data_IF_383451754831
#
_entry.id   IF_383451754831
#
_cell.length_a   1.000
_cell.length_b   1.000
_cell.length_c   1.000
_cell.angle_alpha   90.00
_cell.angle_beta   90.00
_cell.angle_gamma   90.00
#
_symmetry.space_group_name_H-M   'P 1'
#
loop_
_entity.id
_entity.type
_entity.pdbx_description
1 polymer ?
#
# COMPACT_ATOMS: atom_id res chain seq x y z
N UNK A 1 -43.33 25.46 21.71
CA UNK A 1 -42.90 24.92 20.33
C UNK A 1 -41.80 24.93 19.77
N UNK A 2 -41.29 26.09 19.23
CA UNK A 2 -39.74 26.79 18.18
C UNK A 2 -39.11 26.33 19.28
N UNK A 3 -38.87 26.70 20.75
CA UNK A 3 -37.58 26.69 21.78
C UNK A 3 -37.53 25.61 21.58
N UNK A 4 -38.38 24.55 22.22
CA UNK A 4 -38.46 23.34 22.15
C UNK A 4 -37.47 22.50 20.97
N UNK A 5 -37.81 22.89 20.21
CA UNK A 5 -37.58 22.35 18.93
C UNK A 5 -35.99 22.48 18.41
N UNK A 6 -35.52 24.03 19.15
CA UNK A 6 -34.31 24.39 18.46
C UNK A 6 -33.23 23.94 19.84
N UNK A 7 -33.85 23.22 20.98
CA UNK A 7 -33.39 22.88 21.74
C UNK A 7 -32.77 21.53 21.07
N UNK A 8 -33.88 20.38 21.09
CA UNK A 8 -33.70 19.25 20.59
C UNK A 8 -32.83 19.08 19.30
N UNK A 9 -32.82 20.14 18.20
CA UNK A 9 -31.96 20.43 17.40
C UNK A 9 -30.53 20.46 17.85
N UNK A 10 -30.23 21.05 18.50
CA UNK A 10 -29.02 21.56 19.09
C UNK A 10 -28.62 20.37 20.01
N UNK A 11 -29.18 20.00 20.64
CA UNK A 11 -28.91 18.58 21.48
C UNK A 11 -28.37 17.53 20.45
N UNK A 12 -29.09 17.16 19.43
CA UNK A 12 -29.09 16.52 18.09
C UNK A 12 -27.71 16.69 17.25
N UNK A 13 -26.92 17.43 16.93
CA UNK A 13 -26.12 18.16 16.31
C UNK A 13 -25.14 18.34 17.26
N UNK A 14 -24.59 18.51 19.05
CA UNK A 14 -23.99 18.12 20.01
C UNK A 14 -24.10 16.63 19.99
N UNK A 15 -24.14 15.71 20.30
CA UNK A 15 -24.54 14.41 20.27
C UNK A 15 -23.91 13.91 19.15
N UNK A 16 -24.19 14.32 17.70
CA UNK A 16 -23.43 13.74 16.59
C UNK A 16 -21.85 14.17 16.52
N UNK A 17 -21.56 15.32 16.83
CA UNK A 17 -20.45 16.14 16.83
C UNK A 17 -19.79 15.50 17.91
N UNK A 18 -20.06 14.90 18.51
CA UNK A 18 -19.39 14.16 19.93
C UNK A 18 -19.37 12.91 19.48
N UNK A 19 -19.94 12.17 18.76
CA UNK A 19 -20.08 10.87 18.43
C UNK A 19 -19.07 10.65 16.94
N UNK A 20 -18.96 11.91 16.17
CA UNK A 20 -17.80 11.99 14.98
C UNK A 20 -16.58 12.01 15.77
N UNK A 21 -16.09 12.80 16.97
CA UNK A 21 -14.99 13.09 17.51
C UNK A 21 -14.57 11.77 18.60
N UNK A 22 -15.66 10.82 18.58
CA UNK A 22 -15.33 9.48 19.75
C UNK A 22 -14.97 8.57 18.48
N UNK A 23 -15.16 8.39 16.81
CA UNK A 23 -15.20 7.69 15.99
C UNK A 23 -13.90 7.94 14.85
N UNK A 24 -12.86 9.07 15.75
CA UNK A 24 -11.66 9.41 14.65
C UNK A 24 -11.28 8.16 14.62
N UNK A 25 -10.16 8.42 13.68
CA UNK A 25 -8.56 7.02 14.21
C UNK A 25 -7.72 7.82 15.21
N UNK A 26 -7.62 6.76 15.64
CA UNK A 26 -6.40 6.84 16.36
C UNK A 26 -4.80 6.76 15.56
N UNK A 27 -3.66 7.73 15.81
CA UNK A 27 -2.31 7.30 14.80
C UNK A 27 -1.75 6.99 16.12
N UNK A 28 -2.41 6.37 17.57
CA UNK A 28 -1.29 6.28 18.50
C UNK A 28 -1.44 4.38 18.49
N UNK A 29 -0.31 3.81 18.07
CA UNK A 29 -0.35 2.68 18.08
C UNK A 29 0.67 2.18 19.37
N UNK A 30 0.44 1.25 19.86
CA UNK A 30 1.01 0.21 20.84
C UNK A 30 2.21 -0.76 20.61
N UNK A 31 3.29 -1.10 20.98
CA UNK A 31 4.05 -1.93 20.63
C UNK A 31 3.34 -3.77 21.56
N UNK A 32 3.49 -4.63 21.17
CA UNK A 32 2.64 -5.67 21.48
C UNK A 32 3.32 -7.11 21.37
N UNK A 33 2.74 -7.98 21.45
CA UNK A 33 2.88 -9.51 20.96
C UNK A 33 3.26 -9.46 19.61
N UNK A 34 4.68 -10.04 19.15
CA UNK A 34 5.19 -9.92 17.66
C UNK A 34 5.19 -11.26 17.15
N UNK A 35 4.89 -11.82 16.38
CA UNK A 35 4.68 -13.15 15.60
C UNK A 35 6.18 -13.04 14.27
N UNK A 36 6.86 -14.19 14.51
CA UNK A 36 8.07 -14.17 13.10
C UNK A 36 7.39 -15.45 12.18
N UNK A 37 7.57 -15.23 11.11
CA UNK A 37 7.28 -16.33 10.38
C UNK A 37 8.17 -16.98 10.59
N UNK A 38 8.85 -18.27 10.29
CA UNK A 38 9.45 -19.75 10.54
C UNK A 38 9.75 -19.42 8.81
N UNK A 39 11.62 -19.37 8.93
CA UNK A 39 12.09 -19.51 7.64
C UNK A 39 11.74 -20.25 6.71
N UNK A 40 11.13 -21.63 6.80
CA UNK A 40 11.05 -22.73 6.45
C UNK A 40 9.76 -22.50 5.14
N UNK A 41 8.99 -21.71 5.84
CA UNK A 41 8.01 -21.28 4.63
C UNK A 41 7.70 -20.44 4.25
N UNK A 42 9.78 -20.27 3.81
CA UNK A 42 10.00 -19.22 2.51
C UNK A 42 11.05 -19.81 1.60
N UNK A 43 11.07 -21.47 2.13
CA UNK A 43 12.38 -22.05 1.24
C UNK A 43 11.42 -22.51 -0.06
N UNK A 44 11.96 -23.00 -0.86
CA UNK A 44 11.67 -23.30 -2.59
C UNK A 44 10.87 -22.29 -2.96
N UNK A 45 10.46 -21.62 -2.67
CA UNK A 45 9.61 -20.49 -3.63
C UNK A 45 9.84 -19.97 -4.47
N UNK A 46 8.85 -20.02 -5.83
CA UNK A 46 9.54 -20.17 -7.32
C UNK A 46 9.97 -18.78 -7.42
N UNK A 47 10.98 -18.58 -7.86
CA UNK A 47 11.72 -17.36 -8.88
C UNK A 47 11.96 -16.35 -7.34
N UNK A 48 12.18 -16.91 -6.14
CA UNK A 48 12.69 -15.87 -4.91
C UNK A 48 13.86 -16.32 -4.38
N UNK A 49 14.83 -16.38 -5.02
CA UNK A 49 16.14 -17.02 -4.03
C UNK A 49 17.38 -15.29 -4.16
N UNK A 50 16.67 -15.01 -3.20
CA UNK A 50 17.08 -13.78 -2.43
C UNK A 50 17.71 -13.74 -1.32
N UNK A 51 19.09 -13.47 -1.24
CA UNK A 51 19.32 -13.19 0.48
C UNK A 51 18.80 -11.84 1.59
N UNK A 52 17.67 -12.69 2.51
CA UNK A 52 17.81 -11.79 3.44
C UNK A 52 18.21 -10.93 4.28
N UNK A 53 18.01 -9.30 4.15
CA UNK A 53 18.29 -8.10 4.96
C UNK A 53 17.80 -8.24 5.96
N UNK A 54 18.03 -7.48 7.16
CA UNK A 54 17.43 -6.77 7.95
C UNK A 54 17.92 -6.29 8.66
N UNK A 55 16.71 -4.96 9.21
CA UNK A 55 17.10 -3.63 10.22
C UNK A 55 16.37 -3.98 11.22
N UNK A 56 16.93 -3.45 12.07
CA UNK A 56 15.50 -3.27 13.49
C UNK A 56 15.23 -1.45 13.35
N UNK A 57 14.15 -1.32 13.83
CA UNK A 57 13.12 -0.17 13.47
C UNK A 57 12.30 -0.03 14.69
N UNK A 58 12.45 0.67 15.60
CA UNK A 58 11.56 0.92 17.35
C UNK A 58 11.02 -0.32 17.76
N UNK A 59 12.33 -1.86 17.63
CA UNK A 59 12.17 -2.82 18.51
C UNK A 59 11.72 -3.96 17.01
N UNK A 60 11.09 -3.79 16.04
CA UNK A 60 10.74 -4.26 15.16
C UNK A 60 11.55 -5.01 14.39
N UNK A 61 12.16 -6.02 13.59
CA UNK A 61 13.02 -6.74 12.80
C UNK A 61 12.07 -5.83 11.35
N UNK A 62 12.86 -4.91 10.21
CA UNK A 62 11.75 -5.01 9.08
C UNK A 62 13.32 -5.73 8.39
N UNK A 63 12.41 -6.80 7.83
CA UNK A 63 13.35 -7.45 6.32
C UNK A 63 12.87 -6.67 5.10
N UNK A 64 14.19 -6.89 4.31
CA UNK A 64 14.09 -5.94 3.47
C UNK A 64 15.19 -7.36 1.84
N UNK A 65 14.85 -6.89 0.50
CA UNK A 65 15.76 -7.52 -0.49
C UNK A 65 16.99 -6.08 -0.76
N UNK A 66 18.29 -6.34 -1.23
CA UNK A 66 18.93 -5.38 -1.29
C UNK A 66 19.82 -5.76 -2.44
N UNK A 67 19.40 -5.81 -4.04
CA UNK A 67 20.06 -6.40 -4.82
C UNK A 67 20.43 -5.31 -5.96
N UNK A 68 21.48 -5.99 -6.72
CA UNK A 68 22.60 -5.11 -7.71
C UNK A 68 23.69 -4.69 -6.72
N UNK A 69 24.19 -4.15 -7.80
CA UNK A 69 25.54 -2.54 -7.23
C UNK A 69 25.19 -2.06 -6.45
N UNK A 70 25.80 -2.21 -5.60
CA UNK A 70 25.15 -0.95 -3.98
C UNK A 70 26.03 0.15 -4.29
N UNK A 71 26.96 0.38 -5.48
CA UNK A 71 27.16 1.83 -5.96
C UNK A 71 25.90 2.17 -7.04
N UNK A 72 25.34 1.68 -7.41
CA UNK A 72 24.24 1.67 -8.74
C UNK A 72 23.29 2.67 -8.11
N UNK A 73 21.85 3.12 -9.32
CA UNK A 73 21.27 4.31 -8.80
C UNK A 73 20.30 3.34 -8.58
N UNK A 74 19.60 4.12 -7.03
CA UNK A 74 18.53 3.28 -6.12
C UNK A 74 17.53 3.22 -6.56
N UNK A 75 16.46 2.08 -7.05
CA UNK A 75 15.36 1.75 -7.13
C UNK A 75 14.92 0.85 -5.63
N UNK A 76 13.75 1.71 -5.05
CA UNK A 76 12.97 1.50 -3.65
C UNK A 76 11.96 0.76 -4.34
N UNK A 77 11.17 -0.72 -4.35
CA UNK A 77 10.24 -1.02 -4.83
C UNK A 77 8.98 -0.90 -3.16
N UNK A 78 8.33 -0.69 -3.37
CA UNK A 78 7.04 -0.51 -2.27
C UNK A 78 5.92 -1.33 -2.96
N UNK A 79 5.45 -2.58 -1.87
CA UNK A 79 4.67 -3.46 -2.12
C UNK A 79 3.39 -3.10 -1.25
N UNK A 80 2.34 -3.62 -2.12
CA UNK A 80 1.11 -3.50 -1.27
C UNK A 80 0.62 -4.67 -0.69
N UNK A 81 -0.69 -4.56 0.08
CA UNK A 81 -1.96 -5.24 0.38
C UNK A 81 -2.82 -6.30 -0.50
N UNK A 82 -2.60 -7.69 -0.05
CA UNK A 82 -1.43 -8.30 0.71
C UNK A 82 -0.51 -8.85 0.61
N UNK A 83 -0.10 -8.28 -0.41
CA UNK A 83 1.45 -9.09 -1.08
C UNK A 83 2.70 -8.61 -0.02
N UNK A 84 3.96 -9.04 -0.82
CA UNK A 84 5.32 -8.79 -0.05
C UNK A 84 6.45 -8.66 -0.72
N UNK A 85 7.86 -8.71 -0.82
CA UNK A 85 8.60 -8.31 -1.60
C UNK A 85 8.76 -9.47 -2.34
N UNK A 86 8.06 -10.57 -2.36
CA UNK A 86 7.81 -11.50 -3.61
C UNK A 86 6.99 -11.28 -4.89
N UNK A 87 6.39 -10.13 -4.71
CA UNK A 87 5.71 -9.34 -5.64
C UNK A 87 6.32 -9.10 -7.01
N UNK A 88 7.90 -8.67 -6.41
CA UNK A 88 8.73 -8.15 -7.07
C UNK A 88 9.91 -9.16 -7.53
N UNK A 89 9.58 -10.30 -7.56
CA UNK A 89 10.59 -11.34 -7.86
C UNK A 89 11.38 -11.59 -9.32
N UNK A 90 10.41 -11.06 -9.92
CA UNK A 90 10.61 -11.14 -11.73
C UNK A 90 11.28 -9.37 -12.10
N UNK A 91 10.65 -8.60 -11.52
CA UNK A 91 11.50 -7.09 -11.29
C UNK A 91 13.12 -7.20 -11.26
N UNK A 92 12.98 -7.51 -9.68
CA UNK A 92 14.47 -7.64 -9.15
C UNK A 92 15.42 -7.47 -10.20
N UNK A 93 15.76 -9.23 -10.52
CA UNK A 93 16.62 -9.51 -11.18
C UNK A 93 16.92 -8.44 -13.08
N UNK A 94 16.04 -8.52 -12.81
CA UNK A 94 16.14 -7.55 -14.53
C UNK A 94 16.73 -6.06 -13.97
N UNK A 95 15.89 -5.33 -12.70
CA UNK A 95 16.70 -4.14 -12.51
C UNK A 95 17.90 -4.26 -12.07
N UNK A 96 18.33 -5.25 -11.38
CA UNK A 96 19.94 -5.25 -10.93
C UNK A 96 20.60 -5.42 -12.09
N UNK A 97 20.71 -6.66 -13.09
CA UNK A 97 20.92 -6.49 -14.36
C UNK A 97 21.16 -5.04 -15.45
N UNK A 98 20.33 -4.59 -15.09
CA UNK A 98 20.58 -3.16 -15.89
C UNK A 98 21.69 -2.26 -15.10
N UNK A 99 21.90 -2.59 -13.87
CA UNK A 99 22.93 -1.78 -13.12
C UNK A 99 22.24 -1.13 -11.86
N UNK A 100 21.30 -1.29 -11.88
CA UNK A 100 20.06 -0.35 -10.40
C UNK A 100 20.17 -1.01 -9.33
N UNK A 101 20.46 -0.82 -7.98
CA UNK A 101 20.37 -1.07 -6.95
C UNK A 101 19.27 -1.14 -6.32
N UNK A 102 18.36 -1.99 -5.95
CA UNK A 102 17.19 -2.62 -5.95
C UNK A 102 16.92 -2.93 -4.11
N UNK A 103 16.31 -2.20 -3.81
CA UNK A 103 15.58 -2.35 -2.60
C UNK A 103 14.03 -2.69 -2.80
N UNK A 104 13.94 -3.70 -1.70
CA UNK A 104 12.46 -3.91 -1.52
C UNK A 104 12.32 -4.63 0.11
N UNK A 105 11.54 -3.73 0.25
CA UNK A 105 11.23 -3.64 1.86
C UNK A 105 9.92 -4.63 2.09
N UNK A 106 9.65 -5.62 3.02
CA UNK A 106 8.50 -6.08 3.07
C UNK A 106 8.09 -4.75 4.40
N UNK A 107 6.82 -4.69 4.22
CA UNK A 107 5.82 -3.86 5.66
C UNK A 107 5.50 -4.56 6.35
N UNK A 108 5.82 -3.47 7.72
CA UNK A 108 5.75 -4.60 8.85
C UNK A 108 4.29 -4.67 8.90
N UNK A 109 4.34 -6.40 9.32
CA UNK A 109 3.08 -7.05 9.46
C UNK A 109 2.82 -8.01 8.41
N UNK A 110 3.88 -7.90 7.03
CA UNK A 110 4.07 -8.09 5.65
C UNK A 110 5.78 -9.37 5.50
N UNK A 111 5.48 -10.37 4.37
CA UNK A 111 6.66 -10.93 4.42
C UNK A 111 7.52 -11.77 5.47
N UNK A 112 8.64 -11.70 5.63
CA UNK A 112 9.35 -11.81 6.50
C UNK A 112 9.71 -11.12 7.25
N UNK A 113 8.89 -9.85 7.54
CA UNK A 113 9.06 -8.21 8.62
C UNK A 113 8.24 -9.03 9.66
N UNK A 114 8.46 -8.62 10.78
CA UNK A 114 7.90 -8.87 12.29
C UNK A 114 6.76 -8.54 11.62
N UNK A 115 5.66 -9.21 12.37
CA UNK A 115 4.41 -8.95 12.64
C UNK A 115 3.78 -8.76 13.75
N UNK A 116 3.10 -7.73 14.24
CA UNK A 116 1.77 -7.50 15.32
C UNK A 116 1.22 -8.22 15.38
N UNK A 117 0.76 -8.63 16.21
CA UNK A 117 -0.16 -9.47 16.26
C UNK A 117 -1.60 -8.74 17.06
N UNK A 118 -1.81 -7.61 17.29
CA UNK A 118 -2.95 -6.76 18.00
C UNK A 118 -3.12 -6.11 16.70
N UNK A 119 -4.39 -6.07 16.26
CA UNK A 119 -5.23 -5.29 15.15
C UNK A 119 -5.04 -3.59 15.40
N UNK A 120 -4.74 -3.32 16.71
CA UNK A 120 -4.73 -1.96 17.13
C UNK A 120 -3.32 -1.37 16.91
N UNK A 121 -2.62 -2.59 17.01
CA UNK A 121 -0.86 -2.10 16.34
C UNK A 121 -1.23 -1.26 15.52
N UNK A 122 -1.87 -1.95 14.33
CA UNK A 122 -1.81 -1.35 13.29
C UNK A 122 -2.75 -0.50 12.60
N UNK A 123 -1.98 1.54 12.23
CA UNK A 123 -2.60 1.98 11.98
C UNK A 123 -1.83 2.52 10.49
N UNK A 124 -2.29 3.43 10.01
CA UNK A 124 -1.95 3.94 8.91
C UNK A 124 -0.27 4.75 8.91
N UNK A 125 -0.51 5.74 9.90
CA UNK A 125 0.78 6.66 10.42
C UNK A 125 1.89 5.50 11.23
N UNK A 126 1.63 4.53 12.09
CA UNK A 126 2.62 3.60 12.43
C UNK A 126 3.19 3.13 10.55
N UNK A 127 2.86 2.41 9.83
CA UNK A 127 3.40 1.82 8.74
C UNK A 127 4.45 2.87 8.11
N UNK A 128 4.12 4.14 7.65
CA UNK A 128 4.50 5.35 7.51
C UNK A 128 5.83 5.71 8.13
N UNK A 129 5.47 5.82 9.72
CA UNK A 129 6.15 6.07 10.69
C UNK A 129 7.66 4.96 10.39
N UNK A 130 7.20 3.75 10.30
CA UNK A 130 8.42 2.72 10.38
C UNK A 130 9.55 2.68 9.22
N UNK A 131 8.20 2.68 7.85
CA UNK A 131 9.23 2.70 6.73
C UNK A 131 9.94 3.97 6.59
N UNK A 132 9.82 4.66 6.68
CA UNK A 132 10.35 6.52 6.65
C UNK A 132 11.52 5.99 7.97
N UNK A 133 11.69 5.36 8.93
CA UNK A 133 13.03 5.44 9.85
C UNK A 133 13.54 3.99 8.88
N UNK A 134 13.21 3.12 8.77
CA UNK A 134 13.82 2.16 7.42
C UNK A 134 14.50 2.50 6.71
N UNK A 135 13.78 4.00 5.42
CA UNK A 135 14.54 4.52 4.63
C UNK A 135 15.70 5.48 5.05
N UNK A 136 15.56 5.92 6.13
CA UNK A 136 16.85 6.79 6.90
C UNK A 136 17.98 5.46 7.22
N UNK A 137 17.52 4.63 8.20
CA UNK A 137 18.41 3.41 8.93
C UNK A 137 19.24 2.74 7.65
N UNK A 138 19.46 2.59 6.75
CA UNK A 138 19.35 2.25 5.34
C UNK A 138 20.13 3.21 4.20
N UNK A 139 20.08 4.34 4.70
CA UNK A 139 20.90 5.62 4.06
C UNK A 139 20.17 5.68 3.04
N UNK A 140 19.01 5.03 2.50
CA UNK A 140 18.54 5.32 1.13
C UNK A 140 19.09 7.21 0.90
N UNK A 141 19.33 7.20 -0.80
CA UNK A 141 19.65 8.52 -1.43
C UNK A 141 19.51 8.53 -2.85
N UNK A 142 18.74 9.86 -2.89
CA UNK A 142 18.26 9.56 -4.55
C UNK A 142 16.99 8.89 -5.36
N UNK A 143 16.88 7.86 -4.43
CA UNK A 143 15.90 7.07 -4.98
C UNK A 143 15.13 7.14 -5.81
N UNK A 144 14.73 6.54 -7.03
CA UNK A 144 13.55 6.47 -7.88
C UNK A 144 12.29 5.45 -6.49
N UNK A 145 11.03 6.02 -6.14
CA UNK A 145 10.74 5.50 -5.69
C UNK A 145 9.73 4.59 -7.00
N UNK A 146 9.37 3.38 -6.88
CA UNK A 146 8.11 2.53 -7.54
C UNK A 146 7.40 1.45 -6.65
N UNK A 147 6.27 2.61 -6.48
CA UNK A 147 5.23 2.21 -5.57
C UNK A 147 3.95 1.75 -5.93
N UNK A 148 3.03 0.03 -5.66
CA UNK A 148 1.73 0.01 -6.31
C UNK A 148 0.81 -0.35 -5.08
N UNK A 149 -0.21 0.19 -5.14
CA UNK A 149 -1.43 -0.09 -3.92
C UNK A 149 -0.99 0.26 -2.88
N UNK A 150 -1.32 -0.42 -1.33
CA UNK A 150 -0.78 0.14 -0.32
C UNK A 150 0.71 1.02 -0.31
N UNK A 151 1.95 0.39 -1.03
CA UNK A 151 3.23 0.83 -1.43
C UNK A 151 3.06 2.37 -1.72
N UNK A 152 2.40 2.51 -2.58
CA UNK A 152 2.08 4.10 -2.65
C UNK A 152 1.20 4.89 -2.17
N UNK A 153 0.22 4.22 -1.11
CA UNK A 153 -0.23 5.27 -0.05
C UNK A 153 0.74 5.09 1.44
N UNK A 154 1.75 4.39 1.67
CA UNK A 154 2.87 4.42 2.78
C UNK A 154 4.27 5.25 2.22
N UNK A 155 4.34 5.05 0.63
CA UNK A 155 5.69 5.35 -0.07
C UNK A 155 5.43 6.38 -0.14
N UNK A 156 4.03 7.16 -0.76
CA UNK A 156 4.11 8.45 -0.98
C UNK A 156 4.11 9.40 0.28
N UNK A 157 3.35 8.79 1.70
CA UNK A 157 4.21 9.73 2.86
C UNK A 157 5.58 9.80 3.24
N UNK A 158 6.53 8.48 3.03
CA UNK A 158 7.54 8.25 3.17
C UNK A 158 8.15 9.62 2.21
N UNK A 159 7.64 9.68 1.46
CA UNK A 159 8.38 11.12 0.08
C UNK A 159 7.98 12.36 1.04
N UNK A 160 6.75 12.24 1.22
CA UNK A 160 6.52 14.10 1.80
C UNK A 160 7.28 14.30 3.10
N UNK A 161 7.79 13.01 4.05
CA UNK A 161 8.71 13.12 5.23
C UNK A 161 10.12 13.54 4.80
N UNK A 162 10.03 12.56 4.01
CA UNK A 162 11.79 12.25 3.29
C UNK A 162 12.27 13.39 2.37
N UNK A 163 11.98 14.31 1.39
CA UNK A 163 11.91 14.41 0.24
C UNK A 163 13.69 14.52 -0.38
N UNK A 164 14.29 14.58 0.51
CA UNK A 164 15.57 15.28 -0.07
C UNK A 164 16.53 13.59 -0.31
N UNK A 165 15.88 12.34 -0.07
CA UNK A 165 15.63 10.77 -0.52
C UNK A 165 15.73 10.55 -1.75
N UNK A 166 14.74 10.98 -2.47
CA UNK A 166 13.96 11.11 -3.69
C UNK A 166 14.33 11.65 -4.79
N UNK A 167 14.76 11.41 -5.48
CA UNK A 167 15.20 12.08 -7.36
C UNK A 167 13.35 11.69 -7.82
N UNK A 168 12.77 10.67 -8.08
CA UNK A 168 12.15 10.34 -9.00
C UNK A 168 10.61 9.69 -8.23
N UNK A 169 9.51 9.33 -8.86
CA UNK A 169 8.61 8.65 -8.24
C UNK A 169 8.12 8.01 -9.57
N UNK A 170 7.88 6.69 -9.51
CA UNK A 170 6.73 5.85 -10.56
C UNK A 170 5.24 5.11 -9.79
N UNK A 171 3.65 5.65 -10.31
CA UNK A 171 3.26 5.25 -9.25
C UNK A 171 2.23 3.98 -10.40
N UNK A 172 2.19 3.06 -9.70
CA UNK A 172 1.60 1.72 -10.58
C UNK A 172 0.21 1.67 -9.82
N UNK A 173 -0.99 1.54 -10.01
CA UNK A 173 -2.48 0.75 -10.03
C UNK A 173 -2.50 1.49 -8.27
N UNK A 174 -2.08 2.63 -7.71
CA UNK A 174 -1.97 3.12 -6.29
C UNK A 174 -2.91 4.33 -6.57
N UNK A 175 -3.62 5.23 -5.32
CA UNK A 175 -3.34 6.15 -5.03
C UNK A 175 -3.63 6.92 -3.74
N UNK A 176 -3.73 7.93 -3.22
CA UNK A 176 -3.63 8.80 -1.66
C UNK A 176 -5.10 9.08 -1.42
N UNK A 177 -6.27 8.19 -0.60
CA UNK A 177 -7.08 8.96 -0.46
C UNK A 177 -6.86 9.60 0.26
N UNK A 178 -8.12 11.24 0.25
CA UNK A 178 -8.27 12.78 0.12
C UNK A 178 -9.10 12.52 0.13
N UNK A 179 -9.75 13.80 1.55
CA UNK A 179 -10.60 14.67 1.26
C UNK A 179 -10.63 15.62 2.29
N UNK A 180 -10.97 16.51 2.15
CA UNK A 180 -10.80 17.93 2.84
C UNK A 180 -12.47 18.19 3.71
N UNK A 181 -12.74 19.44 3.86
CA UNK A 181 -13.93 19.68 4.95
C UNK A 181 -14.78 18.82 5.46
N UNK A 182 -16.01 19.16 4.99
CA UNK A 182 -17.13 18.28 5.91
C UNK A 182 -16.99 16.25 5.22
N UNK A 183 -16.28 16.43 3.69
CA UNK A 183 -16.00 15.19 3.65
C UNK A 183 -14.92 14.28 4.37
N UNK A 184 -14.16 15.13 4.40
CA UNK A 184 -12.90 14.67 5.31
C UNK A 184 -13.02 14.18 6.76
N UNK A 185 -13.76 15.27 7.46
CA UNK A 185 -14.11 14.67 9.07
C UNK A 185 -15.41 13.38 9.03
N UNK A 186 -15.94 13.23 7.98
CA UNK A 186 -17.29 12.38 8.10
C UNK A 186 -17.04 10.72 7.30
N UNK A 187 -15.88 11.28 6.72
CA UNK A 187 -15.65 10.14 5.47
C UNK A 187 -15.03 9.04 6.58
N UNK A 188 -14.57 8.88 7.30
CA UNK A 188 -13.96 7.35 8.20
C UNK A 188 -15.12 6.98 8.95
N UNK A 189 -15.95 8.05 9.86
CA UNK A 189 -16.92 7.66 10.47
C UNK A 189 -18.22 6.66 9.29
N UNK A 190 -18.46 7.06 8.24
CA UNK A 190 -19.23 7.00 7.06
C UNK A 190 -18.45 5.28 6.47
N UNK A 191 -17.53 5.88 6.38
CA UNK A 191 -16.75 4.30 5.53
C UNK A 191 -16.93 2.90 6.61
N UNK A 192 -16.53 3.58 7.88
CA UNK A 192 -16.74 2.42 9.15
C UNK A 192 -18.11 2.13 9.26
N UNK A 193 -19.27 2.44 9.06
CA UNK A 193 -20.90 2.50 9.01
C UNK A 193 -20.84 1.55 7.56
N UNK A 194 -20.68 2.09 6.36
CA UNK A 194 -20.62 1.29 5.32
C UNK A 194 -20.15 -0.11 5.96
N UNK A 195 -18.60 -0.22 6.06
CA UNK A 195 -18.06 -1.41 6.30
C UNK A 195 -19.11 -2.68 6.96
N UNK A 196 -19.55 -2.11 8.33
CA UNK A 196 -20.22 -2.67 9.15
C UNK A 196 -21.24 -2.71 8.70
N UNK A 197 -22.11 -2.49 7.63
CA UNK A 197 -23.70 -2.74 7.42
C UNK A 197 -23.66 -4.07 6.28
N UNK A 198 -21.95 -4.17 5.73
CA UNK A 198 -22.07 -5.66 4.93
C UNK A 198 -22.17 -6.56 5.82
N UNK A 199 -22.36 -6.59 7.12
CA UNK A 199 -21.85 -7.90 8.16
C UNK A 199 -20.86 -8.56 8.09
N UNK A 200 -20.94 -10.24 8.34
CA UNK A 200 -19.46 -10.84 8.28
C UNK A 200 -19.73 -11.31 6.62
N UNK A 201 -18.27 -11.23 6.29
CA UNK A 201 -18.25 -11.71 4.43
C UNK A 201 -17.44 -12.90 4.50
N UNK A 202 -18.22 -13.91 4.29
CA UNK A 202 -16.96 -15.06 4.57
C UNK A 202 -16.59 -15.41 2.87
N UNK A 203 -17.13 -14.99 2.09
CA UNK A 203 -16.60 -15.40 0.32
C UNK A 203 -16.17 -14.05 -0.18
N UNK A 204 -15.50 -13.73 -1.07
CA UNK A 204 -15.36 -12.86 -1.50
C UNK A 204 -15.86 -12.84 -2.92
N UNK A 205 -16.50 -12.37 -3.96
CA UNK A 205 -16.88 -12.14 -5.36
C UNK A 205 -15.77 -11.29 -5.71
N UNK A 206 -14.74 -11.65 -6.31
CA UNK A 206 -13.97 -11.32 -6.98
C UNK A 206 -14.02 -11.69 -8.56
N UNK A 207 -13.78 -10.66 -9.32
CA UNK A 207 -14.17 -10.80 -11.24
C UNK A 207 -15.55 -10.32 -11.54
N UNK A 208 -16.46 -10.76 -10.77
CA UNK A 208 -17.25 -10.29 -11.44
C UNK A 208 -18.34 -8.25 -11.22
N UNK A 209 -18.57 -8.26 -11.90
CA UNK A 209 -19.32 -6.86 -11.86
C UNK A 209 -19.52 -6.07 -10.73
N UNK A 210 -19.20 -6.49 -9.49
CA UNK A 210 -19.98 -6.33 -8.39
C UNK A 210 -18.56 -6.31 -7.21
N UNK A 211 -17.35 -6.36 -7.56
CA UNK A 211 -16.24 -5.98 -6.42
C UNK A 211 -16.73 -4.61 -5.46
N UNK A 212 -17.01 -4.60 -4.15
CA UNK A 212 -17.56 -4.04 -3.15
C UNK A 212 -16.13 -3.50 -2.96
N UNK A 213 -15.83 -2.46 -2.20
CA UNK A 213 -14.26 -1.84 -1.47
C UNK A 213 -14.94 -2.34 0.01
N UNK A 214 -16.18 -2.11 -0.15
CA UNK A 214 -16.67 -2.38 1.80
C UNK A 214 -16.95 -3.91 1.65
N UNK A 215 -17.31 -4.70 0.79
CA UNK A 215 -17.04 -6.29 1.02
C UNK A 215 -16.15 -6.39 1.34
N UNK A 216 -15.24 -5.94 0.85
CA UNK A 216 -13.75 -6.46 0.22
C UNK A 216 -13.12 -5.68 2.06
N UNK A 217 -13.49 -5.29 2.64
CA UNK A 217 -12.99 -4.26 4.10
C UNK A 217 -13.90 -5.51 4.61
N UNK A 218 -14.88 -5.99 5.10
CA UNK A 218 -15.76 -6.50 5.87
C UNK A 218 -14.91 -8.09 5.70
N UNK A 219 -15.14 -8.69 4.69
CA UNK A 219 -14.19 -9.91 4.40
C UNK A 219 -12.83 -10.02 4.90
N UNK A 220 -12.15 -9.19 4.39
CA UNK A 220 -10.68 -8.84 5.67
C UNK A 220 -11.03 -8.91 6.67
N UNK A 221 -11.68 -8.39 7.31
CA UNK A 221 -11.86 -7.96 8.51
C UNK A 221 -12.69 -9.55 9.36
N UNK A 222 -13.55 -10.03 8.67
CA UNK A 222 -14.74 -11.05 9.81
C UNK A 222 -14.40 -12.18 8.93
N UNK A 223 -13.68 -12.56 8.07
CA UNK A 223 -13.81 -14.25 7.41
C UNK A 223 -12.92 -14.94 8.28
N UNK A 224 -13.35 -16.29 7.88
CA UNK A 224 -12.90 -17.52 9.32
C UNK A 224 -11.39 -17.79 8.01
N UNK A 225 -11.48 -17.56 6.95
CA UNK A 225 -10.42 -17.97 5.89
C UNK A 225 -9.94 -16.72 5.00
N UNK A 226 -8.71 -16.48 5.10
CA UNK A 226 -8.83 -15.56 3.79
C UNK A 226 -7.74 -16.25 2.70
N UNK A 227 -8.51 -16.11 1.56
CA UNK A 227 -7.76 -17.03 0.43
C UNK A 227 -6.96 -16.06 -0.23
N UNK A 228 -6.01 -16.22 -0.12
CA UNK A 228 -5.09 -15.49 -0.90
C UNK A 228 -4.98 -15.70 -2.23
N UNK A 229 -4.53 -17.27 -2.80
CA UNK A 229 -5.27 -17.48 -4.02
C UNK A 229 -6.11 -17.20 -4.82
N UNK A 230 -7.08 -17.47 -4.29
CA UNK A 230 -8.47 -16.74 -4.37
C UNK A 230 -8.23 -14.99 -5.39
N UNK A 231 -8.20 -14.27 -4.26
CA UNK A 231 -7.51 -12.97 -4.34
C UNK A 231 -6.58 -13.06 -5.64
N UNK A 232 -5.25 -13.54 -5.40
CA UNK A 232 -4.20 -12.87 -6.32
C UNK A 232 -4.57 -13.13 -8.07
N UNK A 233 -5.60 -14.14 -7.72
CA UNK A 233 -5.76 -15.05 -9.32
C UNK A 233 -6.56 -14.14 -9.70
N UNK A 234 -7.75 -13.19 -9.12
CA UNK A 234 -8.77 -12.52 -9.44
C UNK A 234 -7.82 -11.25 -9.80
N UNK A 235 -7.24 -10.74 -9.04
CA UNK A 235 -6.25 -9.34 -9.18
C UNK A 235 -4.76 -9.63 -10.55
N UNK A 236 -4.79 -10.45 -11.15
CA UNK A 236 -4.08 -11.01 -11.83
C UNK A 236 -4.23 -11.24 -13.80
N UNK A 237 -3.76 -10.53 -14.66
CA UNK A 237 -4.29 -11.05 -16.01
C UNK A 237 -3.67 -12.44 -16.53
N UNK A 238 -2.58 -12.85 -16.08
CA UNK A 238 -1.58 -13.94 -16.16
C UNK A 238 -2.44 -15.39 -15.03
N UNK A 239 -2.25 -16.30 -15.78
CA UNK A 239 -2.78 -17.83 -14.81
C UNK A 239 -1.20 -18.11 -13.69
N UNK A 240 -1.64 -18.04 -12.67
CA UNK A 240 -0.41 -18.14 -11.54
C UNK A 240 -0.76 -18.91 -11.02
N UNK A 241 0.58 -20.13 -11.01
CA UNK A 241 0.72 -21.58 -10.65
C UNK A 241 0.47 -21.78 -9.33
N UNK A 242 0.10 -23.09 -8.45
CA UNK A 242 -0.08 -23.22 -7.45
C UNK A 242 1.19 -23.08 -6.53
N UNK A 243 2.10 -23.05 -6.12
CA UNK A 243 3.13 -22.57 -6.01
C UNK A 243 3.56 -21.50 -5.41
N UNK A 244 3.16 -20.51 -6.74
CA UNK A 244 3.39 -18.84 -6.88
C UNK A 244 2.25 -18.62 -5.81
N UNK A 245 0.69 -19.36 -5.65
CA UNK A 245 -0.18 -18.90 -5.32
C UNK A 245 0.37 -18.95 -3.39
N UNK A 246 0.99 -20.11 -3.54
CA UNK A 246 1.28 -20.50 -2.14
C UNK A 246 2.04 -19.56 -1.71
N UNK A 247 3.23 -19.05 -2.14
CA UNK A 247 4.36 -18.19 -2.31
C UNK A 247 3.58 -16.79 -1.61
N UNK A 248 2.45 -16.26 -1.92
CA UNK A 248 2.12 -15.10 -1.40
C UNK A 248 1.32 -15.46 -0.14
N UNK A 249 0.94 -16.77 0.04
CA UNK A 249 0.61 -16.95 1.66
C UNK A 249 1.54 -17.43 2.14
N UNK A 250 2.81 -17.83 1.79
CA UNK A 250 3.98 -18.32 2.94
C UNK A 250 3.61 -17.57 3.82
N UNK A 251 3.74 -16.36 4.53
CA UNK A 251 4.34 -15.03 5.44
C UNK A 251 3.11 -15.37 6.29
N UNK A 252 1.98 -15.85 6.10
CA UNK A 252 0.48 -15.99 6.86
C UNK A 252 0.38 -17.16 7.55
N UNK A 253 1.18 -17.89 7.92
CA UNK A 253 1.06 -19.54 8.56
C UNK A 253 0.26 -19.19 9.75
N UNK A 254 -0.20 -18.30 10.16
CA UNK A 254 -1.52 -18.75 11.53
C UNK A 254 -2.26 -17.97 11.54
N UNK A 255 -3.17 -17.09 12.71
CA UNK A 255 -4.19 -16.28 12.80
C UNK A 255 -3.57 -15.03 13.21
N UNK A 256 -2.46 -15.20 14.36
CA UNK A 256 -1.52 -14.13 14.89
C UNK A 256 -0.66 -13.44 13.91
N UNK A 257 -0.45 -14.16 12.24
CA UNK A 257 0.59 -13.41 11.17
C UNK A 257 -0.90 -12.57 10.44
N UNK A 258 -1.91 -12.47 10.86
CA UNK A 258 -2.86 -12.56 9.89
C UNK A 258 -3.53 -10.93 10.36
N UNK A 259 -2.86 -9.98 11.25
CA UNK A 259 -3.27 -9.05 11.39
C UNK A 259 -3.28 -7.84 10.81
N UNK A 260 -1.74 -7.93 9.84
CA UNK A 260 -0.99 -6.89 8.89
C UNK A 260 -2.76 -6.72 7.77
N UNK A 261 -2.57 -8.10 7.29
CA UNK A 261 -3.33 -8.05 6.18
C UNK A 261 -5.15 -7.82 5.93
N UNK A 262 -5.63 -8.23 7.59
CA UNK A 262 -6.95 -8.11 8.19
C UNK A 262 -7.46 -6.49 8.24
N UNK A 263 -6.27 -5.99 8.58
CA UNK A 263 -6.22 -4.49 8.75
C UNK A 263 -6.08 -3.70 8.25
N UNK A 264 -5.61 -3.30 7.05
CA UNK A 264 -5.16 -2.90 6.01
C UNK A 264 -6.32 -1.90 5.36
N UNK A 265 -7.29 -3.29 4.85
CA UNK A 265 -8.30 -2.42 4.41
C UNK A 265 -9.13 -1.27 4.92
N UNK A 266 -9.27 -1.37 6.39
CA UNK A 266 -9.55 -1.02 7.45
C UNK A 266 -9.09 0.72 7.59
N UNK A 267 -8.12 0.72 7.26
CA UNK A 267 -7.04 2.00 7.07
C UNK A 267 -6.94 3.10 6.06
N UNK A 268 -8.13 2.55 4.58
CA UNK A 268 -8.27 3.31 3.91
C UNK A 268 -8.69 4.59 4.42
N UNK A 269 -9.45 5.03 5.13
CA UNK A 269 -10.37 6.41 4.95
C UNK A 269 -9.53 6.76 6.57
N UNK A 270 -8.66 6.51 7.04
CA UNK A 270 -7.97 6.57 8.39
C UNK A 270 -7.71 8.30 8.39
N UNK A 271 -6.84 8.73 7.32
CA UNK A 271 -6.44 9.73 7.00
C UNK A 271 -6.70 10.16 5.81
N UNK A 272 -7.59 10.68 5.59
CA UNK A 272 -8.19 11.62 4.52
C UNK A 272 -7.75 13.18 4.60
N UNK A 273 -7.99 13.63 5.58
CA UNK A 273 -7.50 15.10 5.85
C UNK A 273 -6.32 15.13 5.83
N UNK A 274 -5.51 14.51 6.44
CA UNK A 274 -3.68 14.36 6.26
C UNK A 274 -3.60 14.58 4.81
N UNK A 275 -3.44 13.39 4.18
CA UNK A 275 -3.23 12.83 2.91
C UNK A 275 -3.49 14.02 2.24
N UNK A 276 -4.96 14.59 2.27
CA UNK A 276 -5.28 16.14 1.44
C UNK A 276 -4.70 17.29 1.62
N UNK A 277 -3.88 17.40 3.10
CA UNK A 277 -2.98 18.39 3.12
C UNK A 277 -1.79 17.91 2.23
N UNK A 278 -1.25 16.99 2.43
CA UNK A 278 0.30 16.42 1.92
C UNK A 278 -0.09 16.44 0.34
N UNK A 279 -1.65 16.34 -0.16
CA UNK A 279 -1.81 16.69 -1.93
C UNK A 279 -1.30 18.09 -2.10
N UNK A 280 -1.92 18.75 -1.30
CA UNK A 280 -2.10 20.15 -1.74
C UNK A 280 -1.08 21.19 -1.51
N UNK A 281 -0.27 20.93 -0.04
CA UNK A 281 0.58 21.37 0.66
C UNK A 281 2.27 21.24 -0.23
N UNK A 282 2.24 19.70 -0.58
CA UNK A 282 3.34 18.88 -1.01
C UNK A 282 3.62 18.44 -2.73
N UNK A 283 2.14 17.62 -2.79
CA UNK A 283 2.94 16.85 -4.08
C UNK A 283 2.28 18.14 -5.26
N UNK A 284 0.91 19.43 -5.35
CA UNK A 284 0.92 20.10 -6.12
C UNK A 284 2.17 20.93 -6.08
N UNK A 285 3.33 20.83 -5.40
CA UNK A 285 4.65 21.35 -5.41
C UNK A 285 5.55 20.88 -5.66
N UNK A 286 5.73 19.74 -5.97
CA UNK A 286 6.42 18.84 -6.08
C UNK A 286 6.39 18.51 -8.38
N UNK A 287 8.43 18.90 -7.93
CA UNK A 287 8.89 19.44 -9.34
C UNK A 287 9.53 18.38 -9.70
N UNK A 288 10.20 17.49 -9.12
CA UNK A 288 11.15 16.62 -9.48
C UNK A 288 9.87 15.27 -10.09
N UNK A 289 10.57 14.51 -11.49
CA UNK A 289 10.00 13.83 -12.31
C UNK A 289 9.23 13.00 -11.52
N UNK A 290 7.96 12.84 -12.15
CA UNK A 290 6.75 11.51 -11.67
C UNK A 290 5.99 10.61 -12.75
N UNK A 291 5.74 9.62 -13.25
CA UNK A 291 5.43 9.00 -14.30
C UNK A 291 3.98 8.26 -13.68
N UNK A 292 3.65 7.99 -14.35
CA UNK A 292 2.09 6.91 -13.90
C UNK A 292 1.94 5.85 -14.70
N UNK A 293 2.34 4.79 -14.64
CA UNK A 293 2.22 2.81 -15.44
C UNK A 293 0.94 2.23 -14.65
N UNK A 294 -0.40 2.47 -15.25
CA UNK A 294 -1.41 1.72 -14.36
C UNK A 294 -1.81 0.76 -15.62
N UNK A 295 -2.46 -0.64 -15.06
CA UNK A 295 -3.01 -1.64 -15.94
C UNK A 295 -4.35 -1.09 -16.38
N UNK A 296 -4.58 -1.33 -17.63
CA UNK A 296 -6.00 -1.13 -17.85
C UNK A 296 -7.15 -2.17 -17.55
N UNK A 297 -6.65 -3.27 -17.29
CA UNK A 297 -7.69 -4.27 -16.64
C UNK A 297 -7.85 -4.31 -15.05
N UNK A 298 -6.82 -2.79 -14.19
CA UNK A 298 -7.14 -2.64 -13.11
C UNK A 298 -8.78 -1.85 -12.90
N UNK A 299 -9.66 -2.81 -12.52
CA UNK A 299 -11.50 -1.51 -12.44
C UNK A 299 -11.16 -1.13 -10.94
N UNK A 300 -10.58 -1.50 -10.09
CA UNK A 300 -10.13 -0.92 -8.73
C UNK A 300 -9.67 0.53 -8.49
N UNK A 301 -8.16 1.02 -9.56
CA UNK A 301 -7.52 2.19 -9.68
C UNK A 301 -7.82 2.92 -11.13
N UNK A 302 -8.87 2.30 -11.93
CA UNK A 302 -9.42 3.15 -13.25
C UNK A 302 -9.23 4.41 -13.25
N UNK A 303 -8.49 5.04 -13.83
CA UNK A 303 -8.28 6.36 -13.95
C UNK A 303 -7.80 7.55 -12.70
N UNK A 304 -7.51 6.70 -11.96
CA UNK A 304 -6.75 7.51 -10.81
C UNK A 304 -5.45 8.29 -11.07
N UNK A 305 -4.85 7.40 -12.03
CA UNK A 305 -3.66 8.33 -12.93
C UNK A 305 -3.43 9.44 -13.51
N UNK A 306 -4.51 9.89 -13.48
CA UNK A 306 -5.22 10.87 -14.25
C UNK A 306 -5.13 12.33 -13.50
N UNK A 307 -5.75 12.21 -11.96
CA UNK A 307 -5.29 12.81 -11.02
C UNK A 307 -4.14 13.25 -10.27
N UNK A 308 -2.78 12.30 -10.39
CA UNK A 308 -1.77 12.66 -10.20
C UNK A 308 -1.05 13.44 -11.44
N UNK A 309 -1.36 13.14 -12.29
CA UNK A 309 -0.53 13.92 -14.03
C UNK A 309 -1.44 15.17 -13.97
N UNK A 310 -2.42 15.40 -13.28
CA UNK A 310 -3.04 17.15 -13.76
C UNK A 310 -2.73 17.39 -11.83
N UNK A 311 -1.94 17.06 -11.12
CA UNK A 311 -2.09 17.61 -9.48
C UNK A 311 -0.22 18.01 -9.95
N UNK A 312 0.86 16.99 -10.14
CA UNK A 312 1.88 17.23 -10.01
C UNK A 312 2.80 18.39 -11.15
N UNK A 313 3.27 18.96 -10.90
CA UNK A 313 3.96 19.77 -11.62
C UNK A 313 5.35 18.61 -12.35
N UNK A 314 5.75 17.92 -11.19
CA UNK A 314 6.91 17.12 -11.89
C UNK A 314 6.82 16.09 -13.07
N UNK A 315 4.78 15.60 -12.99
CA UNK A 315 4.11 14.78 -13.83
C UNK A 315 4.20 15.23 -15.46
N UNK A 316 4.25 16.70 -15.68
CA UNK A 316 3.88 17.42 -16.64
C UNK A 316 4.85 16.88 -18.04
N UNK A 317 4.73 16.35 -19.33
CA UNK A 317 5.40 16.18 -19.60
C UNK A 317 5.79 14.98 -19.72
N UNK A 318 5.40 14.18 -19.45
CA UNK A 318 6.27 12.76 -18.79
C UNK A 318 5.88 11.60 -19.65
N UNK A 319 6.35 11.07 -19.77
CA UNK A 319 5.60 9.84 -20.90
C UNK A 319 4.86 8.57 -19.34
N UNK A 320 3.57 9.36 -19.35
CA UNK A 320 2.96 8.14 -18.64
C UNK A 320 2.03 7.14 -19.52
N UNK A 321 1.95 5.79 -19.06
CA UNK A 321 1.85 5.08 -20.04
C UNK A 321 0.50 3.98 -19.41
N UNK A 322 -0.63 3.44 -20.43
CA UNK A 322 -1.87 2.52 -19.56
C UNK A 322 -1.39 1.30 -19.79
N UNK A 323 -0.62 0.44 -19.32
CA UNK A 323 0.20 -0.43 -19.32
C UNK A 323 -1.20 -1.64 -20.01
N UNK A 324 -1.57 -2.32 -21.15
CA UNK A 324 -2.08 -3.01 -21.62
C UNK A 324 -2.05 -4.68 -21.39
N UNK A 325 -3.17 -4.97 -20.68
CA UNK A 325 -3.43 -6.59 -20.31
C UNK A 325 -3.02 -6.19 -18.99
N UNK A 326 -2.62 -5.20 -18.16
CA UNK A 326 -2.01 -5.16 -16.72
C UNK A 326 -3.31 -4.63 -16.01
N UNK A 327 -3.40 -6.15 -14.79
CA UNK A 327 -4.55 -5.75 -13.41
C UNK A 327 -3.79 -5.07 -12.37
N UNK A 328 -4.62 -5.67 -11.36
CA UNK A 328 -4.67 -4.93 -10.35
C UNK A 328 -2.59 -5.36 -9.98
N UNK A 329 -2.05 -6.62 -9.73
CA UNK A 329 -0.67 -7.03 -9.83
C UNK A 329 -0.37 -7.13 -10.61
N UNK A 330 -0.03 -6.13 -11.67
CA UNK A 330 0.64 -5.48 -13.09
C UNK A 330 2.27 -6.01 -12.53
N UNK A 331 2.86 -6.31 -11.54
CA UNK A 331 3.85 -6.80 -11.98
C UNK A 331 4.33 -8.04 -12.23
N UNK A 332 3.25 -9.04 -11.49
CA UNK A 332 2.69 -10.08 -12.46
C UNK A 332 2.73 -10.36 -13.80
N UNK A 333 2.06 -9.62 -14.17
CA UNK A 333 1.18 -9.60 -15.74
C UNK A 333 2.26 -9.18 -16.98
N UNK A 334 3.36 -8.37 -16.31
CA UNK A 334 3.38 -7.04 -17.18
C UNK A 334 5.20 -6.48 -16.43
N UNK A 335 5.91 -7.37 -15.91
CA UNK A 335 7.22 -7.52 -15.09
C UNK A 335 8.45 -6.56 -16.08
N UNK A 336 8.66 -7.19 -17.42
CA UNK A 336 9.91 -6.58 -18.24
C UNK A 336 9.23 -5.18 -19.17
N UNK A 337 7.91 -5.16 -18.72
CA UNK A 337 7.40 -3.69 -19.10
C UNK A 337 7.39 -2.74 -18.49
N UNK A 338 7.74 -3.26 -17.17
CA UNK A 338 7.55 -1.84 -15.71
C UNK A 338 8.95 -1.78 -16.09
N UNK A 339 9.98 -2.69 -15.93
CA UNK A 339 10.87 -2.35 -15.86
C UNK A 339 11.60 -1.37 -16.80
N UNK A 340 11.15 -2.16 -18.17
CA UNK A 340 11.76 -1.05 -19.50
C UNK A 340 10.80 0.96 -19.44
N UNK A 341 9.93 0.69 -18.91
CA UNK A 341 9.49 2.07 -18.75
C UNK A 341 10.04 2.85 -17.57
N UNK A 342 10.65 1.62 -16.59
CA UNK A 342 11.37 2.58 -15.48
C UNK A 342 12.57 3.05 -16.06
N UNK A 343 13.32 2.28 -16.61
CA UNK A 343 14.33 2.43 -17.32
C UNK A 343 14.86 3.46 -18.11
N UNK A 344 13.55 3.63 -19.02
CA UNK A 344 13.37 4.38 -19.93
C UNK A 344 13.04 6.30 -19.01
N UNK A 345 12.32 6.25 -17.93
CA UNK A 345 12.17 7.26 -16.94
C UNK A 345 13.23 7.58 -16.65
N UNK A 346 14.17 7.05 -15.64
CA UNK A 346 15.49 6.95 -15.09
C UNK A 346 16.88 7.72 -16.10
N UNK A 347 16.68 6.97 -17.16
CA UNK A 347 17.71 7.72 -18.61
C UNK A 347 17.21 8.91 -18.83
N UNK A 348 16.01 9.39 -18.70
CA UNK A 348 15.26 10.31 -19.58
C UNK A 348 15.73 11.97 -17.99
N UNK A 349 15.84 11.51 -17.43
CA UNK A 349 15.49 12.24 -15.94
C UNK A 349 17.05 12.87 -15.00
#
# INVERSE_FOLDING_TARGET
MLKTLLLILGALILIASIVIILVQPSDQWRSGKVVRTPDSRFENLPDYNFAPNYVEIQGYRIHYLDEGPKDGETVLLMHGQPSWSYLYRHMIPLLANAGYRVIAPDNIGFGKSDKPVEHSSHTYQMHVDVMSQFVDAIEVKNATLFAQDWGGLIGLRVVEQLPQRFSRIMLSNTTLPAANGLRGWLGYPLFKFAAWKEGEVQELNIGDKAFSLMSWVAYAKTSDTFDFAKLFQASTSRELSTQELAGYAAPFHNEEAMAGPRMFPSLLATQLRKNQAVMDDFYANWKKPLITAFGDKDTLMAGRDKAWQELVPGAKGQAHTLVKDGAHFIQEDKPEELVNLLDAFIKAN
#
